data_IF_217480653917
#
_entry.id   IF_217480653917
#
_cell.length_a   1.000
_cell.length_b   1.000
_cell.length_c   1.000
_cell.angle_alpha   90.00
_cell.angle_beta   90.00
_cell.angle_gamma   90.00
#
_symmetry.space_group_name_H-M   'P 1'
#
loop_
_entity.id
_entity.type
_entity.pdbx_description
1 polymer ?
#
# COMPACT_ATOMS: atom_id res chain seq x y z
N UNK A 1 -10.74 -16.84 -10.27
CA UNK A 1 -9.45 -15.74 -9.86
C UNK A 1 -9.12 -15.19 -11.55
N UNK A 2 -8.74 -14.05 -11.59
CA UNK A 2 -8.18 -13.46 -12.98
C UNK A 2 -7.18 -13.08 -12.80
N UNK A 3 -6.00 -13.65 -13.23
CA UNK A 3 -4.57 -13.44 -13.07
C UNK A 3 -3.74 -12.32 -14.74
N UNK A 4 -3.74 -10.94 -14.81
CA UNK A 4 -3.45 -10.44 -15.98
C UNK A 4 -1.39 -10.89 -16.09
N UNK A 5 -1.02 -10.38 -17.55
CA UNK A 5 -0.02 -10.84 -18.00
C UNK A 5 1.20 -10.14 -16.81
N UNK A 6 2.34 -11.12 -16.39
CA UNK A 6 3.42 -10.78 -15.45
C UNK A 6 3.06 -10.40 -14.16
N UNK A 7 2.12 -11.13 -13.76
CA UNK A 7 1.86 -11.30 -12.85
C UNK A 7 2.99 -11.74 -11.51
N UNK A 8 3.69 -12.09 -10.94
CA UNK A 8 4.42 -12.74 -10.28
C UNK A 8 3.35 -13.34 -8.58
N UNK A 9 3.23 -14.65 -8.50
CA UNK A 9 2.93 -15.45 -7.41
C UNK A 9 3.59 -16.46 -6.55
N UNK A 10 4.15 -15.72 -5.78
CA UNK A 10 5.31 -16.66 -4.82
C UNK A 10 4.98 -17.62 -4.55
N UNK A 11 5.73 -18.90 -3.96
CA UNK A 11 5.14 -19.57 -3.29
C UNK A 11 4.44 -19.85 -2.08
N UNK A 12 3.33 -20.45 -1.43
CA UNK A 12 2.33 -20.90 -0.76
C UNK A 12 1.47 -19.88 -0.46
N UNK A 13 1.02 -19.08 -2.02
CA UNK A 13 -0.06 -17.86 -1.53
C UNK A 13 -1.20 -18.83 -1.98
N UNK A 14 -1.86 -17.85 -1.23
CA UNK A 14 -3.63 -18.37 -1.35
C UNK A 14 -4.20 -17.21 -1.89
N UNK A 15 -5.43 -17.46 -3.12
CA UNK A 15 -5.84 -16.64 -3.18
C UNK A 15 -7.05 -16.74 -3.69
N UNK A 16 -8.31 -16.08 -2.69
CA UNK A 16 -9.84 -16.74 -2.52
C UNK A 16 -10.54 -16.37 -3.92
N UNK A 17 -11.73 -16.97 -4.16
CA UNK A 17 -12.57 -17.07 -5.08
C UNK A 17 -12.43 -15.19 -5.84
N UNK A 18 -12.77 -15.37 -7.03
CA UNK A 18 -13.47 -14.10 -7.61
C UNK A 18 -12.25 -12.92 -7.78
N UNK A 19 -11.10 -13.18 -7.13
CA UNK A 19 -9.90 -12.11 -7.18
C UNK A 19 -9.77 -12.25 -8.49
N UNK A 20 -8.95 -10.43 -8.82
CA UNK A 20 -8.61 -10.66 -9.82
C UNK A 20 -7.02 -9.55 -9.81
N UNK A 21 -6.22 -10.13 -10.19
CA UNK A 21 -4.96 -9.09 -10.12
C UNK A 21 -4.71 -8.47 -11.68
N UNK A 22 -4.33 -7.13 -11.71
CA UNK A 22 -3.73 -6.50 -13.24
C UNK A 22 -2.36 -6.77 -13.28
N UNK A 23 -1.76 -6.21 -14.46
CA UNK A 23 -0.56 -6.39 -14.91
C UNK A 23 0.71 -6.24 -13.90
N UNK A 24 1.61 -7.00 -13.83
CA UNK A 24 2.71 -6.86 -12.88
C UNK A 24 2.86 -6.70 -11.52
N UNK A 25 1.42 -7.09 -10.90
CA UNK A 25 1.09 -7.57 -9.44
C UNK A 25 2.45 -8.54 -9.03
N UNK A 26 2.98 -8.77 -8.04
CA UNK A 26 3.42 -9.22 -7.18
C UNK A 26 3.17 -9.68 -5.74
N UNK A 27 3.17 -10.82 -5.48
CA UNK A 27 2.40 -11.35 -4.24
C UNK A 27 3.52 -12.17 -3.73
N UNK A 28 4.61 -11.85 -2.22
CA UNK A 28 5.68 -12.75 -1.91
C UNK A 28 4.92 -13.48 -1.10
N UNK A 29 5.74 -14.44 -0.64
CA UNK A 29 5.30 -15.89 -0.33
C UNK A 29 4.66 -16.03 0.75
N UNK A 30 3.71 -17.06 1.02
CA UNK A 30 2.66 -17.38 2.39
C UNK A 30 2.15 -16.41 2.56
N UNK A 31 1.49 -15.07 1.51
CA UNK A 31 0.30 -14.61 1.98
C UNK A 31 -1.03 -15.19 1.27
N UNK A 32 -1.92 -14.89 2.25
CA UNK A 32 -3.18 -15.11 1.53
C UNK A 32 -4.01 -13.84 1.49
N UNK A 33 -4.03 -14.27 -0.08
CA UNK A 33 -5.69 -13.12 -0.39
C UNK A 33 -6.92 -13.34 -0.27
N UNK A 34 -7.70 -12.85 0.38
CA UNK A 34 -9.04 -13.24 0.53
C UNK A 34 -9.76 -12.94 -0.67
N UNK A 35 -11.43 -13.24 -0.64
CA UNK A 35 -12.15 -13.00 -2.01
C UNK A 35 -12.31 -12.14 -2.71
N UNK A 36 -12.97 -11.89 -3.78
CA UNK A 36 -13.21 -10.53 -4.21
C UNK A 36 -12.08 -9.57 -3.71
N UNK A 37 -11.34 -9.78 -3.92
CA UNK A 37 -9.87 -8.68 -4.17
C UNK A 37 -9.76 -8.14 -5.52
N UNK A 38 -9.27 -6.87 -5.46
CA UNK A 38 -8.51 -6.52 -7.20
C UNK A 38 -7.35 -5.56 -6.72
N UNK A 39 -6.60 -6.08 -7.28
CA UNK A 39 -5.11 -5.46 -7.18
C UNK A 39 -4.96 -4.44 -8.48
N UNK A 40 -4.65 -3.85 -8.47
CA UNK A 40 -4.28 -2.59 -9.59
C UNK A 40 -2.83 -2.52 -9.81
N UNK A 41 -2.65 -2.16 -11.32
CA UNK A 41 -1.71 -2.47 -11.66
C UNK A 41 -0.11 -2.31 -11.02
N UNK A 42 0.77 -3.11 -11.20
CA UNK A 42 2.34 -3.29 -10.42
C UNK A 42 2.09 -2.82 -8.56
N UNK A 43 0.44 -3.21 -8.14
CA UNK A 43 1.04 -3.06 -6.79
C UNK A 43 1.83 -4.25 -6.58
N UNK A 44 2.57 -4.46 -5.04
CA UNK A 44 3.23 -4.88 -4.39
C UNK A 44 2.68 -5.47 -3.10
N UNK A 45 2.98 -6.78 -2.80
CA UNK A 45 2.12 -7.45 -1.44
C UNK A 45 3.63 -8.59 -0.85
N UNK A 46 3.72 -7.74 0.58
CA UNK A 46 4.68 -8.43 1.07
C UNK A 46 4.23 -10.06 1.61
N UNK A 47 5.54 -10.84 2.03
CA UNK A 47 5.32 -11.65 2.59
C UNK A 47 4.32 -11.94 3.71
N UNK A 48 4.07 -13.07 4.22
CA UNK A 48 3.37 -13.75 5.21
C UNK A 48 2.07 -12.87 5.67
N UNK A 49 1.42 -12.59 4.69
CA UNK A 49 0.32 -11.21 5.12
C UNK A 49 -1.22 -12.03 5.04
N UNK A 50 -1.93 -11.24 5.71
CA UNK A 50 -3.67 -11.77 5.16
C UNK A 50 -4.11 -10.13 5.02
N UNK A 51 -4.98 -10.84 3.90
CA UNK A 51 -5.39 -9.90 3.08
C UNK A 51 -7.21 -10.19 2.98
N UNK A 52 -7.69 -9.44 3.56
CA UNK A 52 -9.21 -9.48 4.10
C UNK A 52 -10.10 -9.56 2.88
N UNK A 53 -11.34 -10.12 2.61
CA UNK A 53 -12.13 -9.88 1.41
C UNK A 53 -12.76 -8.85 1.19
N UNK A 54 -12.24 -8.55 -0.55
CA UNK A 54 -13.03 -7.48 -0.52
C UNK A 54 -12.26 -6.20 -0.51
N UNK A 55 -11.13 -6.38 -0.62
CA UNK A 55 -10.11 -5.51 -0.46
C UNK A 55 -9.74 -5.22 -1.97
N UNK A 56 -9.48 -3.43 -2.21
CA UNK A 56 -9.44 -3.32 -3.39
C UNK A 56 -8.21 -2.25 -3.34
N UNK A 57 -6.83 -2.73 -4.31
CA UNK A 57 -6.01 -1.69 -4.07
C UNK A 57 -5.98 -1.25 -5.79
N UNK A 58 -5.40 0.45 -5.15
CA UNK A 58 -5.13 1.25 -6.55
C UNK A 58 -3.86 1.30 -6.96
N UNK A 59 -3.39 1.52 -8.05
CA UNK A 59 -2.10 1.22 -8.86
C UNK A 59 -0.89 1.30 -8.61
N UNK A 60 0.32 0.10 -8.15
CA UNK A 60 1.33 0.84 -7.80
C UNK A 60 1.34 0.96 -6.17
N UNK A 61 0.32 0.12 -5.57
CA UNK A 61 0.32 0.07 -3.80
C UNK A 61 0.89 -0.98 -3.35
N UNK A 62 2.06 -0.16 -2.28
CA UNK A 62 2.80 -1.17 -1.61
C UNK A 62 2.28 -1.49 -0.31
N UNK A 63 2.14 -3.20 -0.22
CA UNK A 63 1.03 -3.25 1.27
C UNK A 63 2.25 -3.95 1.86
N UNK A 64 2.78 -3.58 2.74
CA UNK A 64 3.42 -3.65 4.09
C UNK A 64 3.06 -4.59 5.21
N UNK A 65 1.72 -4.53 5.58
CA UNK A 65 1.29 -5.35 6.23
C UNK A 65 -0.13 -5.91 6.20
N UNK A 66 -0.58 -6.85 6.71
CA UNK A 66 -2.02 -7.51 6.54
C UNK A 66 -3.23 -6.19 6.94
N UNK A 67 -3.96 -6.90 6.00
CA UNK A 67 -5.17 -5.91 5.59
C UNK A 67 -6.66 -6.35 6.07
N UNK A 68 -7.04 -5.68 7.29
CA UNK A 68 -7.69 -6.79 7.84
C UNK A 68 -9.39 -6.69 7.80
N UNK A 69 -9.65 -5.25 6.55
CA UNK A 69 -11.20 -4.99 6.43
C UNK A 69 -11.10 -4.86 4.80
N UNK A 70 -12.50 -4.81 4.20
CA UNK A 70 -12.55 -4.39 3.07
C UNK A 70 -12.64 -3.16 2.89
N UNK A 71 -12.23 -2.75 1.84
CA UNK A 71 -12.16 -1.10 1.00
C UNK A 71 -11.13 -0.95 0.50
N UNK A 72 -10.91 0.53 0.04
CA UNK A 72 -10.10 0.81 -1.32
C UNK A 72 -9.00 1.11 -0.34
N UNK A 73 -7.49 0.43 -0.57
CA UNK A 73 -6.22 1.21 -0.74
C UNK A 73 -5.54 1.72 -1.71
N UNK A 74 -4.59 2.33 -0.89
CA UNK A 74 -3.45 3.14 -1.55
C UNK A 74 -2.13 3.62 -0.89
N UNK A 75 -1.19 3.70 -1.77
CA UNK A 75 0.19 4.29 -1.08
C UNK A 75 0.68 4.84 -2.37
N UNK A 76 2.19 5.54 -1.90
CA UNK A 76 2.87 5.79 -2.44
C UNK A 76 2.47 7.77 -2.20
N UNK A 77 3.43 8.09 -3.18
CA UNK A 77 2.99 10.14 -3.68
C UNK A 77 2.47 10.00 -4.81
N UNK A 78 1.71 11.15 -5.46
CA UNK A 78 1.45 11.20 -6.60
C UNK A 78 2.08 12.15 -7.48
N UNK A 79 2.27 12.02 -8.68
CA UNK A 79 2.95 12.61 -9.79
C UNK A 79 2.92 13.69 -9.33
N UNK A 80 4.07 14.45 -9.72
CA UNK A 80 4.40 16.20 -9.49
C UNK A 80 5.54 16.23 -10.73
N UNK A 81 5.30 17.63 -10.79
CA UNK A 81 6.52 18.31 -11.60
C UNK A 81 7.43 18.06 -10.60
N UNK A 82 9.06 17.41 -10.88
CA UNK A 82 10.11 17.36 -10.64
C UNK A 82 10.43 18.61 -9.22
N UNK A 83 10.40 19.52 -9.67
CA UNK A 83 10.52 20.93 -9.06
C UNK A 83 9.36 20.57 -7.66
N UNK A 84 8.80 20.04 -7.66
CA UNK A 84 7.57 20.44 -6.49
C UNK A 84 7.64 18.71 -5.64
N UNK A 85 8.59 17.93 -6.49
CA UNK A 85 8.32 16.32 -5.91
C UNK A 85 9.82 16.49 -4.85
N UNK A 86 10.65 17.27 -5.35
CA UNK A 86 11.68 17.16 -4.64
C UNK A 86 11.85 18.12 -3.05
N UNK A 87 10.84 19.37 -3.36
CA UNK A 87 10.56 19.94 -1.82
C UNK A 87 9.42 19.00 -1.24
N UNK A 88 8.86 18.22 -1.97
CA UNK A 88 7.57 17.29 -1.14
C UNK A 88 8.38 16.26 -0.39
N UNK A 89 9.89 15.92 -0.91
CA UNK A 89 10.19 14.89 -0.59
C UNK A 89 11.75 15.20 0.66
N UNK A 90 12.11 16.29 0.83
CA UNK A 90 12.38 16.81 1.89
C UNK A 90 11.83 17.19 2.72
N UNK A 91 10.24 17.78 2.77
CA UNK A 91 9.61 17.99 4.15
C UNK A 91 8.94 16.41 4.59
N UNK A 92 9.13 15.46 3.52
CA UNK A 92 8.60 13.87 4.31
C UNK A 92 9.77 13.81 4.99
N UNK A 93 10.79 14.01 5.02
CA UNK A 93 11.88 13.00 5.77
C UNK A 93 11.87 14.59 7.46
N UNK A 94 11.20 15.57 6.98
CA UNK A 94 11.46 15.86 8.24
C UNK A 94 9.97 16.10 9.31
N UNK A 95 9.20 14.89 9.04
CA UNK A 95 7.47 14.91 8.97
C UNK A 95 7.88 14.92 11.03
N UNK A 96 8.53 14.32 10.80
CA UNK A 96 8.74 14.00 12.72
C UNK A 96 9.30 14.63 13.56
N UNK A 97 10.56 15.69 13.20
CA UNK A 97 10.57 16.95 13.71
C UNK A 97 9.85 17.99 13.50
N UNK A 98 9.21 18.08 12.50
CA UNK A 98 8.00 18.92 12.77
C UNK A 98 6.88 18.66 13.64
N UNK A 99 6.34 17.52 13.77
CA UNK A 99 5.35 16.51 14.92
C UNK A 99 5.76 16.89 16.31
N UNK A 100 7.47 17.38 16.57
CA UNK A 100 7.95 17.46 17.62
C UNK A 100 7.93 18.39 18.27
N UNK A 101 8.24 19.45 17.25
CA UNK A 101 8.27 20.99 17.19
C UNK A 101 6.92 21.80 17.52
N UNK A 102 5.55 21.09 17.08
CA UNK A 102 4.37 21.46 16.92
C UNK A 102 3.53 21.43 18.30
N UNK A 103 4.13 19.59 18.69
CA UNK A 103 3.58 19.29 19.92
C UNK A 103 4.53 20.27 21.34
N UNK A 104 5.59 21.02 20.91
CA UNK A 104 6.41 22.09 21.97
C UNK A 104 5.47 23.10 21.77
N UNK A 105 5.13 23.92 20.77
CA UNK A 105 4.56 24.58 20.78
C UNK A 105 3.06 24.78 21.45
N UNK A 106 2.27 24.07 21.02
CA UNK A 106 0.93 23.14 21.69
C UNK A 106 0.64 23.26 23.20
N UNK A 107 2.41 23.41 23.96
CA UNK A 107 2.20 22.88 25.16
C UNK A 107 2.43 24.16 25.49
N UNK A 108 3.45 24.98 25.23
CA UNK A 108 3.66 26.79 25.63
C UNK A 108 2.18 27.37 25.51
N UNK A 109 1.51 27.36 24.61
CA UNK A 109 -0.03 27.82 24.07
C UNK A 109 -1.07 27.45 25.42
N UNK A 110 -0.62 26.36 26.13
CA UNK A 110 -1.87 25.44 26.73
C UNK A 110 -1.03 26.13 28.46
N UNK A 111 0.02 26.78 28.84
CA UNK A 111 0.49 26.97 29.96
C UNK A 111 -0.06 28.26 30.35
#
# INVERSE_FOLDING_TARGET
VKIDNLVQVAHNVEIGDHSAMAALVGISGSTRIGRHCVFGGASGIGGHLTIADGVQLTGMTMVTRSLKEAGVYSSGTGVEPNRDWRRSVVRFRQLDDMAQRLRQIEKKLSE
#
